data_IF_529324852888
#
_entry.id   IF_529324852888
#
_cell.length_a   1.000
_cell.length_b   1.000
_cell.length_c   1.000
_cell.angle_alpha   90.00
_cell.angle_beta   90.00
_cell.angle_gamma   90.00
#
_symmetry.space_group_name_H-M   'P 1'
#
loop_
_entity.id
_entity.type
_entity.pdbx_description
1 polymer ?
#
# COMPACT_ATOMS: atom_id res chain seq x y z
N UNK A 1 -10.57 9.10 -2.57
CA UNK A 1 -11.02 8.66 -3.73
C UNK A 1 -10.10 9.41 -4.80
N UNK A 2 -10.76 8.75 -6.14
CA UNK A 2 -9.51 8.70 -7.30
C UNK A 2 -9.32 10.37 -7.62
N UNK A 3 -8.30 10.73 -7.89
CA UNK A 3 -7.68 11.81 -7.89
C UNK A 3 -6.99 11.64 -9.34
N UNK A 4 -7.29 12.70 -10.02
CA UNK A 4 -6.50 12.86 -11.75
C UNK A 4 -5.01 14.00 -11.20
N UNK A 5 -3.96 13.04 -10.79
CA UNK A 5 -2.93 13.23 -10.36
C UNK A 5 -1.88 14.32 -11.14
N UNK A 6 -2.27 13.90 -12.86
CA UNK A 6 -1.56 14.28 -13.78
C UNK A 6 -2.26 15.68 -13.55
N UNK A 7 -2.96 15.94 -13.44
CA UNK A 7 -3.54 18.03 -13.57
C UNK A 7 -2.59 18.67 -12.25
N UNK A 8 -2.38 18.06 -10.91
CA UNK A 8 -1.74 18.22 -10.41
C UNK A 8 0.01 19.12 -10.62
N UNK A 9 0.32 17.85 -11.16
CA UNK A 9 2.16 18.11 -12.14
C UNK A 9 1.76 19.55 -12.78
N UNK A 10 0.31 19.69 -13.78
CA UNK A 10 0.36 21.01 -14.52
C UNK A 10 -0.06 22.43 -14.18
N UNK A 11 -0.59 21.83 -12.58
CA UNK A 11 -1.05 23.41 -11.87
C UNK A 11 0.54 23.87 -10.81
N UNK A 12 1.78 22.80 -10.78
CA UNK A 12 2.46 22.86 -10.01
C UNK A 12 3.55 24.03 -11.35
N UNK A 13 3.41 23.19 -12.42
CA UNK A 13 4.12 24.07 -13.62
C UNK A 13 3.32 25.57 -13.85
N UNK A 14 2.28 26.10 -13.68
CA UNK A 14 1.44 27.10 -13.84
C UNK A 14 2.14 27.77 -12.38
N UNK A 15 2.82 27.61 -11.57
CA UNK A 15 3.12 28.82 -10.06
C UNK A 15 2.07 28.26 -9.21
N UNK A 16 0.84 27.29 -9.29
CA UNK A 16 -0.10 27.18 -8.04
C UNK A 16 0.53 26.32 -7.05
N UNK A 17 0.50 26.44 -5.48
CA UNK A 17 0.90 25.71 -4.71
C UNK A 17 -0.04 24.48 -4.19
N UNK A 18 0.13 23.38 -4.71
CA UNK A 18 -0.26 22.39 -4.62
C UNK A 18 0.00 21.07 -3.22
N UNK A 19 -1.09 21.47 -1.94
CA UNK A 19 -0.95 20.33 -1.32
C UNK A 19 -1.43 19.33 -0.39
N UNK A 20 -1.26 18.15 -0.79
CA UNK A 20 0.09 17.57 -0.69
C UNK A 20 0.65 17.88 -2.41
N UNK A 21 1.97 17.88 -2.47
CA UNK A 21 2.74 18.22 -4.00
C UNK A 21 1.66 17.11 -4.66
N UNK A 22 1.79 17.34 -6.14
CA UNK A 22 1.74 16.44 -7.09
C UNK A 22 2.90 14.77 -6.95
N UNK A 23 3.53 15.18 -6.89
CA UNK A 23 4.52 13.68 -6.32
C UNK A 23 3.83 13.11 -5.27
N UNK A 24 3.59 13.51 -4.39
CA UNK A 24 3.27 13.12 -3.23
C UNK A 24 1.57 12.26 -3.17
N UNK A 25 0.71 12.85 -4.10
CA UNK A 25 -0.65 12.73 -4.78
C UNK A 25 -0.56 11.38 -5.61
N UNK A 26 0.52 11.60 -6.41
CA UNK A 26 0.41 10.21 -7.46
C UNK A 26 1.15 9.13 -6.63
N UNK A 27 2.00 8.85 -5.66
CA UNK A 27 2.48 8.20 -4.90
C UNK A 27 1.04 7.59 -4.23
N UNK A 28 0.29 8.33 -3.14
CA UNK A 28 -0.69 8.03 -2.75
C UNK A 28 -2.21 6.92 -3.97
N UNK A 29 -2.23 7.53 -4.94
CA UNK A 29 -3.08 6.93 -6.02
C UNK A 29 -3.04 5.91 -6.42
N UNK A 30 -1.05 5.85 -6.18
CA UNK A 30 -0.48 4.73 -6.94
C UNK A 30 0.38 3.21 -6.76
N UNK A 31 -0.48 2.06 -6.28
CA UNK A 31 -0.14 0.96 -5.23
C UNK A 31 1.47 0.68 -5.62
N UNK A 32 1.59 0.66 -6.96
CA UNK A 32 2.85 0.06 -7.93
C UNK A 32 4.20 1.51 -7.44
N UNK A 33 3.59 2.44 -7.67
CA UNK A 33 4.79 3.65 -7.53
C UNK A 33 5.39 3.82 -5.85
N UNK A 34 4.44 3.93 -4.77
CA UNK A 34 4.97 3.93 -3.37
C UNK A 34 5.46 2.60 -3.16
N UNK A 35 4.73 1.24 -3.99
CA UNK A 35 5.45 0.17 -3.28
C UNK A 35 7.02 0.01 -3.98
N UNK A 36 7.27 0.31 -5.28
CA UNK A 36 8.68 0.84 -5.83
C UNK A 36 9.60 1.18 -5.27
N UNK A 37 9.44 2.64 -4.67
CA UNK A 37 10.13 3.68 -4.63
C UNK A 37 9.95 3.65 -2.97
N UNK A 38 9.52 2.69 -2.23
CA UNK A 38 9.75 1.79 -0.82
C UNK A 38 10.87 1.06 -1.00
N UNK A 39 10.57 -0.27 -1.82
CA UNK A 39 11.33 -1.37 -1.79
C UNK A 39 12.70 -1.01 -2.47
N UNK A 40 12.72 -0.50 -3.89
CA UNK A 40 13.61 -0.05 -4.55
C UNK A 40 14.85 0.92 -4.40
N UNK A 41 13.81 2.39 -4.49
CA UNK A 41 14.29 3.63 -4.56
C UNK A 41 15.12 3.54 -3.24
N UNK A 42 14.08 3.42 -2.06
CA UNK A 42 14.43 4.00 -0.43
C UNK A 42 15.36 2.52 0.44
N UNK A 43 14.98 1.79 -0.68
CA UNK A 43 15.45 -0.02 0.43
C UNK A 43 15.00 -0.42 1.46
N UNK A 44 13.89 0.24 1.79
CA UNK A 44 12.66 -0.39 2.84
C UNK A 44 12.42 -1.16 2.76
N UNK A 45 12.87 -2.04 3.61
CA UNK A 45 11.65 -3.47 3.78
C UNK A 45 10.49 -3.66 4.21
N UNK A 46 9.97 -4.54 2.72
CA UNK A 46 8.60 -4.49 2.28
C UNK A 46 8.34 -6.60 2.12
N UNK A 47 7.40 -6.41 2.29
CA UNK A 47 7.01 -8.09 1.52
C UNK A 47 7.89 -8.06 0.58
N UNK A 48 7.80 -9.30 0.07
CA UNK A 48 7.98 -10.22 -1.49
C UNK A 48 7.25 -10.06 -1.96
N UNK A 49 7.17 -9.17 -3.13
CA UNK A 49 5.99 -8.89 -3.94
C UNK A 49 6.12 -9.37 -5.37
N UNK A 50 5.22 -9.35 -6.74
CA UNK A 50 5.42 -9.58 -8.01
C UNK A 50 3.81 -8.92 -8.29
N UNK A 51 4.04 -8.69 -9.53
CA UNK A 51 3.22 -7.57 -10.24
C UNK A 51 2.57 -9.00 -11.08
N UNK A 52 1.35 -8.45 -11.69
CA UNK A 52 0.33 -9.67 -12.71
C UNK A 52 -0.47 -9.10 -13.46
N UNK A 53 -0.15 -9.20 -14.84
CA UNK A 53 -1.30 -8.85 -15.46
C UNK A 53 -2.49 -9.91 -16.23
N UNK A 54 -2.21 -10.99 -16.16
CA UNK A 54 -2.57 -12.32 -16.51
C UNK A 54 -2.44 -12.95 -15.31
N UNK A 55 -3.57 -14.12 -15.15
CA UNK A 55 -3.58 -15.62 -14.45
C UNK A 55 -2.35 -16.23 -14.18
N UNK A 56 -2.21 -16.56 -15.52
CA UNK A 56 -0.40 -16.87 -15.43
C UNK A 56 0.88 -16.75 -14.80
N UNK A 57 0.52 -15.24 -14.67
CA UNK A 57 1.91 -14.62 -14.26
C UNK A 57 1.29 -14.39 -12.60
N UNK A 58 -0.19 -14.23 -12.24
CA UNK A 58 -0.21 -14.65 -11.10
C UNK A 58 0.14 -15.81 -9.97
N UNK A 59 0.12 -16.57 -10.93
CA UNK A 59 0.34 -18.11 -10.44
C UNK A 59 1.62 -17.91 -10.26
N UNK A 60 2.47 -17.30 -11.05
CA UNK A 60 3.82 -17.50 -10.37
C UNK A 60 4.30 -16.52 -9.83
N UNK A 61 3.25 -15.71 -9.61
CA UNK A 61 3.15 -14.40 -8.44
C UNK A 61 2.93 -15.26 -7.04
N UNK A 62 2.48 -16.12 -7.37
CA UNK A 62 1.83 -16.72 -5.88
C UNK A 62 2.74 -18.21 -5.48
N UNK A 63 3.64 -18.52 -6.60
CA UNK A 63 4.88 -19.54 -6.50
C UNK A 63 6.00 -18.65 -5.68
N UNK A 64 6.39 -17.42 -6.26
CA UNK A 64 7.29 -16.42 -5.77
C UNK A 64 7.39 -16.42 -4.55
N UNK A 65 5.95 -15.54 -4.23
CA UNK A 65 5.93 -15.25 -2.56
C UNK A 65 5.51 -15.87 -1.56
N UNK A 66 5.18 -17.88 -1.86
CA UNK A 66 4.36 -18.52 -1.03
C UNK A 66 3.34 -18.64 -1.01
N UNK A 67 2.55 -19.80 -0.19
CA UNK A 67 1.20 -19.47 0.61
C UNK A 67 1.55 -19.20 2.20
N UNK A 68 1.31 -18.65 2.34
CA UNK A 68 -0.44 -17.72 2.17
C UNK A 68 0.54 -16.48 1.96
N UNK A 69 -0.31 -16.07 0.56
CA UNK A 69 -0.14 -14.48 0.69
C UNK A 69 -1.25 -13.59 0.03
N UNK A 70 -1.07 -12.44 -0.32
CA UNK A 70 -2.23 -11.65 -0.62
C UNK A 70 -2.03 -10.98 -2.00
N UNK A 71 -3.60 -11.01 -3.00
CA UNK A 71 -3.63 -10.65 -3.95
C UNK A 71 -4.39 -9.19 -3.90
N UNK A 72 -3.92 -8.09 -4.79
CA UNK A 72 -4.73 -6.90 -4.13
C UNK A 72 -4.63 -6.08 -5.64
N UNK A 73 -5.84 -5.90 -6.34
CA UNK A 73 -5.58 -4.78 -7.21
C UNK A 73 -4.91 -3.46 -7.00
N UNK A 74 -3.80 -3.26 -7.82
CA UNK A 74 -3.14 -2.39 -8.49
C UNK A 74 -3.88 -0.63 -7.76
N UNK A 75 -5.37 -0.24 -8.16
CA UNK A 75 -6.25 0.51 -8.29
C UNK A 75 -7.61 0.32 -7.46
N UNK A 76 -7.76 -0.02 -6.55
CA UNK A 76 -9.14 -0.27 -5.98
C UNK A 76 -8.86 0.20 -4.46
N UNK A 77 -10.03 0.46 -3.98
CA UNK A 77 -10.69 1.58 -2.76
C UNK A 77 -11.15 0.61 -1.36
N UNK A 78 -11.08 0.64 -0.67
CA UNK A 78 -11.65 -0.13 0.69
C UNK A 78 -11.44 -1.79 0.76
N UNK A 79 -10.36 -2.38 0.57
CA UNK A 79 -10.20 -3.68 0.49
C UNK A 79 -10.96 -4.19 -1.09
N UNK A 80 -11.66 -3.36 -1.53
CA UNK A 80 -12.26 -4.07 -3.11
C UNK A 80 -11.47 -5.03 -3.51
N UNK A 81 -11.65 -6.30 -3.80
CA UNK A 81 -10.52 -7.30 -5.07
C UNK A 81 -9.27 -7.66 -4.35
N UNK A 82 -9.56 -7.29 -3.17
CA UNK A 82 -8.52 -7.81 -2.16
C UNK A 82 -8.56 -9.60 -1.50
N UNK A 83 -7.64 -10.57 -1.90
CA UNK A 83 -8.13 -11.67 -1.44
C UNK A 83 -6.74 -12.58 -0.37
N UNK A 84 -6.82 -12.97 0.64
CA UNK A 84 -5.82 -14.05 0.86
C UNK A 84 -5.93 -15.57 0.15
N UNK A 85 -5.11 -15.80 -0.71
CA UNK A 85 -4.62 -16.94 -0.66
C UNK A 85 -3.76 -18.08 0.05
N UNK A 86 -4.31 -19.75 0.63
CA UNK A 86 -4.00 -20.07 1.91
C UNK A 86 -3.34 -21.32 0.92
N UNK A 87 -4.33 -21.68 -0.66
CA UNK A 87 -4.12 -23.10 -0.90
C UNK A 87 -3.73 -22.37 -2.67
N UNK A 88 -3.81 -23.87 -3.37
CA UNK A 88 -4.19 -23.82 -4.73
C UNK A 88 -5.46 -23.21 -5.59
N UNK A 89 -6.37 -23.75 -5.02
CA UNK A 89 -7.98 -23.69 -5.69
C UNK A 89 -8.58 -22.42 -5.01
N UNK A 90 -7.49 -21.26 -4.53
CA UNK A 90 -7.92 -20.16 -3.88
C UNK A 90 -7.67 -19.20 -5.25
N UNK A 91 -6.47 -19.31 -5.92
CA UNK A 91 -5.95 -18.60 -6.67
C UNK A 91 -6.87 -18.01 -8.01
N UNK A 92 -8.07 -18.82 -9.06
CA UNK A 92 -8.45 -18.17 -9.74
C UNK A 92 -9.78 -17.88 -8.77
N UNK A 93 -10.43 -18.21 -7.93
CA UNK A 93 -11.17 -16.80 -7.23
C UNK A 93 -11.10 -15.91 -6.96
N UNK A 94 -9.34 -15.61 -6.28
CA UNK A 94 -8.88 -14.34 -5.99
C UNK A 94 -8.52 -13.84 -6.98
N UNK A 95 -8.31 -14.22 -8.62
CA UNK A 95 -8.07 -13.75 -9.60
C UNK A 95 -9.52 -13.10 -10.08
N UNK A 96 -10.49 -14.29 -10.06
CA UNK A 96 -11.23 -13.12 -11.06
C UNK A 96 -12.13 -12.32 -9.69
N UNK A 97 -12.14 -12.27 -8.61
CA UNK A 97 -12.24 -11.00 -7.55
C UNK A 97 -11.40 -9.69 -7.50
N UNK A 98 -10.29 -10.07 -8.12
CA UNK A 98 -9.50 -8.59 -8.18
C UNK A 98 -10.04 -7.78 -9.41
N UNK A 99 -10.28 -9.08 -10.11
CA UNK A 99 -10.32 -8.50 -11.82
C UNK A 99 -12.09 -7.60 -11.80
N UNK A 100 -13.11 -7.98 -10.80
CA UNK A 100 -14.15 -7.45 -10.27
C UNK A 100 -14.21 -6.26 -9.52
N UNK A 101 -13.07 -6.57 -8.89
CA UNK A 101 -12.60 -4.96 -8.04
C UNK A 101 -11.83 -4.24 -8.57
N UNK A 102 -11.11 -4.51 -9.61
CA UNK A 102 -10.20 -3.25 -10.09
C UNK A 102 -10.87 -2.14 -10.93
N UNK A 103 -10.25 -1.01 -11.10
CA UNK A 103 -11.00 -0.07 -11.52
C UNK A 103 -9.97 0.99 -12.07
N UNK A 104 -10.65 0.96 -13.38
CA UNK A 104 -9.61 1.89 -14.79
C UNK A 104 -9.51 0.58 -15.65
N UNK A 105 -9.21 1.02 -17.12
CA UNK A 105 -8.39 0.31 -18.13
C UNK A 105 -7.46 -1.01 -17.71
N UNK A 106 -6.41 -0.46 -16.27
CA UNK A 106 -5.65 -1.58 -16.32
C UNK A 106 -5.80 -2.34 -15.35
N UNK A 107 -5.62 -3.72 -16.10
CA UNK A 107 -6.01 -4.95 -14.74
C UNK A 107 -4.62 -5.21 -14.30
N UNK A 108 -3.87 -5.01 -13.77
CA UNK A 108 -2.57 -5.24 -13.13
C UNK A 108 -2.97 -5.23 -11.34
N UNK A 109 -2.43 -6.07 -10.82
CA UNK A 109 -2.72 -7.23 -9.54
C UNK A 109 -1.13 -6.91 -8.99
N UNK A 110 -0.90 -6.74 -7.69
CA UNK A 110 -0.22 -7.14 -7.00
C UNK A 110 0.19 -8.27 -6.46
N UNK A 111 0.79 -9.20 -6.27
CA UNK A 111 0.96 -11.15 -5.33
C UNK A 111 1.80 -9.95 -3.97
N UNK A 112 1.47 -10.44 -2.49
CA UNK A 112 2.38 -9.97 -1.64
C UNK A 112 2.42 -11.26 -1.26
N UNK A 113 3.48 -11.84 -0.17
CA UNK A 113 4.01 -12.18 0.92
C UNK A 113 2.78 -11.73 2.02
N UNK A 114 2.52 -13.17 2.62
CA UNK A 114 1.41 -12.50 3.53
C UNK A 114 2.67 -12.20 4.92
N UNK A 115 2.18 -11.31 5.68
CA UNK A 115 2.86 -10.73 6.84
C UNK A 115 2.04 -11.49 7.87
N UNK A 116 2.43 -11.90 8.68
CA UNK A 116 1.92 -12.32 10.33
C UNK A 116 2.85 -10.96 10.92
N UNK A 117 1.97 -10.13 11.40
CA UNK A 117 2.36 -8.90 12.52
C UNK A 117 2.02 -9.08 13.85
N UNK A 118 2.35 -8.33 14.93
CA UNK A 118 1.83 -8.41 15.98
C UNK A 118 0.87 -7.48 16.22
N UNK A 119 0.91 -6.35 15.53
CA UNK A 119 0.00 -4.86 15.25
C UNK A 119 0.79 -4.18 14.04
N UNK A 120 -0.53 -3.27 13.31
CA UNK A 120 -0.38 -2.39 12.52
C UNK A 120 -0.78 -0.89 12.98
N UNK A 121 0.35 0.26 12.94
CA UNK A 121 0.32 1.42 13.32
C UNK A 121 0.48 2.42 11.59
N UNK A 122 -0.26 3.54 12.06
CA UNK A 122 0.26 3.93 10.78
C UNK A 122 0.80 5.71 12.00
N UNK A 123 2.00 5.95 11.57
CA UNK A 123 2.51 6.92 12.21
C UNK A 123 2.72 7.96 11.37
N UNK A 124 2.02 9.07 11.21
CA UNK A 124 1.48 10.91 11.26
C UNK A 124 2.89 11.46 10.99
N UNK A 125 3.45 12.15 9.81
CA UNK A 125 4.54 12.69 9.80
C UNK A 125 4.18 14.28 9.45
N UNK A 126 5.05 15.28 9.71
CA UNK A 126 5.09 16.93 9.52
C UNK A 126 6.18 17.44 8.84
N UNK A 127 6.50 17.06 7.42
CA UNK A 127 7.78 17.83 7.31
C UNK A 127 7.19 19.10 7.56
N UNK A 128 8.46 20.07 7.90
CA UNK A 128 8.32 21.39 7.81
C UNK A 128 9.20 22.20 6.86
N UNK A 129 8.93 23.28 6.91
CA UNK A 129 9.66 24.25 5.65
C UNK A 129 11.56 24.10 5.57
N UNK A 130 11.83 23.82 6.94
CA UNK A 130 13.12 23.80 7.29
C UNK A 130 13.71 22.47 6.85
N UNK A 131 12.97 21.50 6.33
CA UNK A 131 13.21 20.05 6.03
C UNK A 131 13.27 19.10 7.12
N UNK A 132 12.80 20.10 8.72
CA UNK A 132 12.69 18.91 9.61
C UNK A 132 11.42 18.04 9.73
N UNK A 133 10.96 17.03 10.36
CA UNK A 133 10.20 16.15 10.50
C UNK A 133 9.81 15.59 11.50
N UNK A 134 8.31 16.41 11.57
CA UNK A 134 8.10 16.33 13.23
C UNK A 134 7.04 14.92 12.79
N UNK A 135 6.81 14.11 13.83
CA UNK A 135 6.11 12.93 14.44
C UNK A 135 5.19 13.18 15.67
N UNK A 136 3.70 12.73 15.00
CA UNK A 136 2.67 12.62 15.50
C UNK A 136 2.51 10.91 16.50
N UNK A 137 1.89 10.99 17.91
CA UNK A 137 2.08 10.08 18.21
C UNK A 137 1.64 8.08 17.49
N UNK A 138 2.08 7.52 17.46
CA UNK A 138 1.65 6.47 16.51
C UNK A 138 0.05 5.88 16.93
N UNK A 139 -0.82 5.78 15.73
CA UNK A 139 -2.06 4.65 16.08
C UNK A 139 -2.29 3.60 15.43
N UNK A 140 -2.61 3.22 16.76
CA UNK A 140 -2.75 1.72 16.65
C UNK A 140 -4.18 1.70 15.69
N UNK A 141 -4.52 -0.05 14.89
CA UNK A 141 -5.43 -0.02 13.94
C UNK A 141 -5.93 -1.48 14.31
N UNK A 142 -7.08 -1.72 14.72
CA UNK A 142 -7.61 -3.15 14.16
C UNK A 142 -8.62 -3.27 12.73
N UNK A 143 -8.27 -4.43 12.32
CA UNK A 143 -8.78 -4.35 10.87
C UNK A 143 -9.47 -5.73 11.33
N UNK A 144 -10.70 -5.92 10.69
CA UNK A 144 -11.19 -7.42 10.50
C UNK A 144 -11.24 -7.96 8.76
N UNK A 145 -10.90 -8.94 8.21
CA UNK A 145 -11.40 -9.14 7.05
C UNK A 145 -10.69 -8.23 5.83
N UNK A 146 -9.93 -7.35 6.25
CA UNK A 146 -9.67 -5.96 5.88
C UNK A 146 -10.69 -4.83 5.58
N UNK A 147 -10.81 -4.99 6.67
CA UNK A 147 -12.18 -3.36 7.08
C UNK A 147 -11.89 -3.11 7.96
N UNK A 148 -11.67 -1.88 8.34
CA UNK A 148 -11.41 -0.75 9.40
C UNK A 148 -12.54 -0.95 10.44
N UNK A 149 -11.90 -1.10 11.86
CA UNK A 149 -12.80 -1.24 12.87
C UNK A 149 -12.82 -0.58 13.60
N UNK A 150 -11.45 -0.25 14.32
CA UNK A 150 -11.16 0.52 15.56
C UNK A 150 -9.34 1.37 15.47
N UNK A 151 -9.43 2.30 15.85
CA UNK A 151 -7.88 2.71 16.17
C UNK A 151 -8.11 3.96 17.42
N UNK A 152 -6.47 3.86 18.08
CA UNK A 152 -6.48 4.52 19.54
C UNK A 152 -5.14 4.92 19.11
N UNK A 153 -5.45 6.23 19.76
CA UNK A 153 -3.90 7.28 19.66
C UNK A 153 -3.93 7.53 21.13
N UNK A 154 -2.45 7.46 22.16
CA UNK A 154 -0.97 6.94 21.04
C UNK A 154 -1.38 5.67 21.35
N UNK A 155 -0.73 4.69 20.70
CA UNK A 155 -0.43 3.26 20.58
C UNK A 155 1.04 2.95 21.45
N UNK A 156 0.69 2.19 22.16
CA UNK A 156 1.28 1.72 23.15
C UNK A 156 2.40 0.87 22.48
N UNK A 157 3.62 1.16 22.31
CA UNK A 157 4.77 0.36 21.56
C UNK A 157 6.70 0.43 22.11
N UNK A 158 7.39 -0.35 22.25
CA UNK A 158 8.68 -0.63 22.60
C UNK A 158 9.36 0.70 22.05
N UNK A 159 10.19 1.03 22.38
CA UNK A 159 11.61 2.75 21.63
C UNK A 159 11.39 1.89 20.86
N UNK A 160 11.89 0.71 20.87
CA UNK A 160 13.14 0.55 19.93
C UNK A 160 11.86 0.29 18.35
N UNK A 161 10.74 -0.02 18.49
CA UNK A 161 9.66 0.37 17.44
C UNK A 161 9.67 1.42 16.57
N UNK A 162 9.26 2.17 17.59
CA UNK A 162 9.06 3.39 17.24
C UNK A 162 9.86 4.23 16.69
N UNK A 163 11.32 4.18 17.06
CA UNK A 163 12.43 4.57 16.55
C UNK A 163 12.96 3.72 15.37
N UNK A 164 12.71 2.89 14.75
CA UNK A 164 12.48 2.01 13.41
C UNK A 164 11.40 2.70 12.70
N UNK A 165 10.15 2.93 13.42
CA UNK A 165 9.47 3.38 12.45
C UNK A 165 9.59 4.83 12.22
N UNK A 166 10.19 5.60 12.78
CA UNK A 166 10.40 7.12 12.42
C UNK A 166 11.73 7.32 11.40
N UNK A 167 12.63 5.95 11.80
CA UNK A 167 14.02 6.13 10.63
C UNK A 167 13.34 5.43 9.09
N UNK A 168 12.21 4.98 8.67
CA UNK A 168 11.72 4.73 7.78
C UNK A 168 11.07 5.99 6.90
#
# INVERSE_FOLDING_TARGET
ESIRTERFYDYEKQGFTVIPSAKAANFTMNRKAIRELAAIDLGVKTAKYKYATSYQELKEGVAFTGMPCVVKPLMSSSGKGQSVIKKEEDIEKAWNYAVEGSRGDLMEVIVEAFIDFDYEITLLTLTQNNGDTLFCPPIGHRQERGDYQESWQPMAMQDAHLRTAQDI
#
